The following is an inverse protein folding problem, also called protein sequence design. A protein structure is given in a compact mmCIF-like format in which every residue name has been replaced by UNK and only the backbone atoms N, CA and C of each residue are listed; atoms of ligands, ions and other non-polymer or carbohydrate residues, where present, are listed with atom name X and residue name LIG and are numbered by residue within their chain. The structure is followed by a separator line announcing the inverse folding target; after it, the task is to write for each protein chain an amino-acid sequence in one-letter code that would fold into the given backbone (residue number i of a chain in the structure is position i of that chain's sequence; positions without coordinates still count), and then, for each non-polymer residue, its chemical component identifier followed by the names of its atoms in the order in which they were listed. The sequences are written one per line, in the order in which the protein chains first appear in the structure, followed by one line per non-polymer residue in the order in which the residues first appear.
data_IF_761760099088
#
_entry.id   IF_761760099088
#
_cell.length_a   1.000
_cell.length_b   1.000
_cell.length_c   1.000
_cell.angle_alpha   90.00
_cell.angle_beta   90.00
_cell.angle_gamma   90.00
#
_symmetry.space_group_name_H-M   'P 1'
#
loop_
_entity.id
_entity.type
_entity.pdbx_description
1 polymer ?
#
# COMPACT_ATOMS: atom_id res chain seq x y z
N UNK A 1 22.28 6.45 -26.48
CA UNK A 1 21.48 6.72 -27.28
C UNK A 1 20.15 5.31 -26.71
N UNK A 2 19.65 5.07 -26.27
CA UNK A 2 18.58 4.09 -25.83
C UNK A 2 17.36 4.53 -25.18
N UNK A 3 16.40 5.36 -26.49
CA UNK A 3 15.04 5.84 -25.78
C UNK A 3 14.19 4.74 -25.54
N UNK A 4 13.35 4.78 -24.27
CA UNK A 4 12.54 3.62 -23.93
C UNK A 4 11.85 3.88 -22.50
N UNK A 5 10.93 4.96 -22.16
CA UNK A 5 10.13 4.28 -21.72
C UNK A 5 8.69 5.67 -21.64
N UNK A 6 7.35 4.87 -22.62
CA UNK A 6 6.37 5.93 -23.08
C UNK A 6 5.64 5.27 -22.37
N UNK A 7 5.23 5.31 -21.05
CA UNK A 7 4.04 5.26 -19.97
C UNK A 7 4.38 5.81 -18.66
N UNK A 8 3.33 7.08 -18.35
CA UNK A 8 3.39 8.15 -17.60
C UNK A 8 2.69 6.91 -16.31
N UNK A 9 3.90 7.16 -15.27
CA UNK A 9 3.16 6.68 -14.26
C UNK A 9 4.17 7.15 -12.92
N UNK A 10 3.44 8.02 -11.99
CA UNK A 10 3.53 9.14 -11.32
C UNK A 10 4.88 9.76 -10.84
N UNK A 11 5.36 10.36 -10.80
CA UNK A 11 6.83 10.72 -10.07
C UNK A 11 6.30 11.83 -8.72
N UNK A 12 5.11 11.45 -8.76
CA UNK A 12 4.89 12.38 -7.39
C UNK A 12 5.44 11.97 -5.88
N UNK A 13 6.05 10.74 -5.37
CA UNK A 13 6.63 10.78 -4.40
C UNK A 13 8.57 10.72 -4.70
N UNK A 14 8.84 10.80 -5.39
CA UNK A 14 10.57 10.97 -5.82
C UNK A 14 10.82 12.26 -5.63
N UNK A 15 10.00 13.65 -5.25
CA UNK A 15 10.37 14.96 -5.52
C UNK A 15 9.12 15.77 -4.54
N UNK A 16 9.57 15.48 -3.33
CA UNK A 16 9.42 16.53 -2.57
C UNK A 16 10.39 16.64 -1.30
N UNK A 17 11.92 17.33 -1.68
CA UNK A 17 12.41 17.73 -0.47
C UNK A 17 12.11 18.03 1.26
N UNK A 18 10.79 18.83 0.85
CA UNK A 18 10.33 18.91 1.76
C UNK A 18 9.51 17.87 2.77
N UNK A 19 8.91 16.68 2.11
CA UNK A 19 8.16 15.81 2.30
C UNK A 19 9.07 14.48 3.08
N UNK A 20 10.59 14.44 2.35
CA UNK A 20 11.35 13.73 3.83
C UNK A 20 12.19 14.23 4.86
N UNK A 21 11.99 16.12 5.05
CA UNK A 21 12.44 16.55 6.08
C UNK A 21 11.46 16.67 7.03
N UNK A 22 9.53 16.86 6.74
CA UNK A 22 8.67 16.85 7.68
C UNK A 22 8.61 15.27 8.46
N UNK A 23 9.22 13.83 7.28
CA UNK A 23 9.10 12.48 7.69
C UNK A 23 10.38 12.68 8.90
N UNK A 24 11.36 12.96 8.47
CA UNK A 24 12.61 13.03 9.95
C UNK A 24 12.19 13.79 10.33
N UNK A 25 11.37 15.06 10.42
CA UNK A 25 11.03 15.47 12.03
C UNK A 25 10.11 14.87 12.67
N UNK A 26 9.58 13.65 12.52
CA UNK A 26 8.93 12.75 13.63
C UNK A 26 9.59 11.47 13.99
N UNK A 27 10.51 11.44 13.43
CA UNK A 27 11.71 10.51 13.91
C UNK A 27 11.68 9.24 12.64
N UNK A 28 11.00 9.16 12.03
CA UNK A 28 10.43 8.39 10.68
C UNK A 28 11.90 8.55 9.92
N UNK A 29 12.27 6.95 8.91
CA UNK A 29 12.75 7.46 7.69
C UNK A 29 11.84 6.85 6.77
N UNK A 30 12.43 7.32 5.54
CA UNK A 30 12.05 6.85 3.92
C UNK A 30 12.95 5.44 3.50
N UNK A 31 12.50 4.70 3.40
CA UNK A 31 12.48 3.15 2.46
C UNK A 31 12.04 3.35 1.01
N UNK A 32 13.32 3.43 0.30
CA UNK A 32 12.45 3.13 -0.75
C UNK A 32 12.60 2.35 -2.30
N UNK A 33 11.53 1.33 -2.21
CA UNK A 33 11.22 0.41 -2.62
C UNK A 33 12.30 0.01 -4.44
N UNK A 34 12.88 -1.07 -4.72
CA UNK A 34 13.47 -0.55 -6.23
C UNK A 34 12.59 -0.62 -7.28
N UNK A 35 12.49 0.16 -8.37
CA UNK A 35 11.90 0.40 -9.32
C UNK A 35 11.24 -0.75 -10.10
N UNK A 36 9.83 -1.06 -10.07
CA UNK A 36 9.27 -1.98 -10.80
C UNK A 36 9.26 -3.21 -9.80
N UNK A 37 8.99 -3.22 -8.44
CA UNK A 37 8.72 -3.97 -7.53
C UNK A 37 7.12 -4.04 -7.44
N UNK A 38 5.85 -4.43 -8.29
CA UNK A 38 4.40 -4.13 -7.28
C UNK A 38 4.75 -5.09 -6.30
N UNK A 39 5.02 -6.30 -6.69
CA UNK A 39 5.36 -7.76 -5.79
C UNK A 39 5.67 -7.39 -4.79
N UNK A 40 6.40 -6.63 -3.99
CA UNK A 40 7.18 -6.64 -2.92
C UNK A 40 6.47 -5.59 -1.87
N UNK A 41 4.94 -4.93 -2.48
CA UNK A 41 4.64 -3.56 -1.09
C UNK A 41 3.49 -4.65 -0.42
N UNK A 42 3.94 -4.87 1.33
CA UNK A 42 3.00 -5.16 2.07
C UNK A 42 1.61 -4.65 1.98
N UNK A 43 1.50 -3.60 1.42
CA UNK A 43 0.12 -2.86 1.03
C UNK A 43 -0.48 -3.63 -0.18
N UNK A 44 0.15 -4.09 -0.99
CA UNK A 44 -0.56 -4.83 -2.17
C UNK A 44 -1.21 -6.24 -1.60
N UNK A 45 -0.57 -6.97 -0.59
CA UNK A 45 -1.40 -8.33 -0.11
C UNK A 45 -2.44 -7.74 0.84
N UNK A 46 -2.14 -6.29 1.63
CA UNK A 46 -3.39 -5.64 2.48
C UNK A 46 -4.91 -6.02 1.30
N UNK A 47 -4.18 -5.18 -0.04
CA UNK A 47 -5.21 -4.61 -1.01
C UNK A 47 -5.70 -6.26 -1.19
N UNK A 48 -5.24 -6.85 -1.39
CA UNK A 48 -5.67 -8.50 -1.95
C UNK A 48 -6.55 -8.99 -1.45
N UNK A 49 -6.39 -8.60 0.21
CA UNK A 49 -7.37 -9.28 1.39
C UNK A 49 -8.67 -8.82 1.30
N UNK A 50 -8.33 -7.19 1.55
CA UNK A 50 -9.24 -6.65 1.35
C UNK A 50 -10.28 -6.30 0.21
N UNK A 51 -9.98 -6.44 -1.29
CA UNK A 51 -10.81 -6.99 -2.48
C UNK A 51 -11.15 -8.34 -2.32
N UNK A 52 -10.65 -9.14 -1.01
CA UNK A 52 -11.17 -10.61 -1.21
C UNK A 52 -12.72 -10.40 -0.35
N UNK A 53 -12.60 -9.77 0.51
CA UNK A 53 -13.59 -9.15 1.64
C UNK A 53 -14.99 -8.68 0.81
N UNK A 54 -14.23 -7.36 0.34
CA UNK A 54 -15.39 -6.45 -0.32
C UNK A 54 -16.30 -7.63 -1.59
N UNK A 55 -15.55 -8.46 -2.55
CA UNK A 55 -16.20 -9.15 -3.33
C UNK A 55 -17.67 -9.67 -2.69
N UNK A 56 -17.13 -10.68 -1.19
CA UNK A 56 -18.46 -11.06 -0.32
C UNK A 56 -19.35 -10.42 -0.16
N UNK A 57 -19.35 -9.15 -0.06
CA UNK A 57 -19.81 -8.52 0.34
C UNK A 57 -21.34 -7.77 -0.64
N UNK A 58 -21.02 -8.03 -1.70
CA UNK A 58 -21.56 -7.65 -3.22
C UNK A 58 -21.82 -6.38 -3.23
N UNK A 59 -21.46 -4.79 -2.69
CA UNK A 59 -21.68 -3.67 -2.61
C UNK A 59 -22.17 -3.10 -3.72
N UNK A 60 -22.86 -2.56 -3.85
CA UNK A 60 -23.54 -1.73 -4.83
C UNK A 60 -23.43 -0.23 -5.02
N UNK A 61 -23.53 0.46 -3.80
CA UNK A 61 -23.38 2.03 -3.58
C UNK A 61 -22.50 2.30 -2.75
N UNK A 62 -21.65 3.35 -2.69
CA UNK A 62 -20.86 4.25 -1.93
C UNK A 62 -20.56 4.00 -0.86
N UNK A 63 -22.05 4.23 -0.31
CA UNK A 63 -22.05 4.32 1.36
C UNK A 63 -22.10 2.66 1.72
N UNK A 64 -22.40 1.85 0.79
CA UNK A 64 -22.16 0.23 1.65
C UNK A 64 -21.15 0.00 1.27
N UNK A 65 -20.37 0.75 0.25
CA UNK A 65 -18.40 -0.17 0.25
C UNK A 65 -18.05 0.15 1.61
N UNK A 66 -18.44 2.15 1.60
CA UNK A 66 -17.74 2.64 3.02
C UNK A 66 -17.83 1.62 4.54
N UNK A 67 -18.90 1.70 4.81
CA UNK A 67 -19.50 0.56 5.68
C UNK A 67 -18.66 -0.53 6.02
N UNK A 68 -18.53 -1.33 4.63
CA UNK A 68 -18.23 -2.76 4.09
C UNK A 68 -16.74 -2.28 4.37
N UNK A 69 -16.22 -1.51 4.21
CA UNK A 69 -14.57 -0.97 4.24
C UNK A 69 -14.12 -1.19 5.48
N UNK A 70 -14.68 0.09 6.30
CA UNK A 70 -15.04 -0.07 8.07
C UNK A 70 -14.65 -1.36 9.07
N UNK A 71 -16.02 -2.04 8.34
CA UNK A 71 -16.16 -3.47 9.03
C UNK A 71 -14.96 -4.51 8.81
N UNK A 72 -14.35 -4.63 7.30
CA UNK A 72 -13.67 -5.50 7.12
C UNK A 72 -12.32 -4.82 7.57
N UNK A 73 -11.61 -3.50 7.40
CA UNK A 73 -10.30 -3.11 8.08
C UNK A 73 -10.21 -3.10 9.61
N UNK A 74 -11.58 -2.83 10.55
CA UNK A 74 -11.69 -3.35 11.67
C UNK A 74 -11.96 -4.62 12.49
N UNK A 75 -12.56 -5.25 11.55
CA UNK A 75 -12.16 -6.93 12.04
C UNK A 75 -11.49 -8.06 11.44
N UNK A 76 -11.45 -8.26 9.87
CA UNK A 76 -10.90 -9.26 9.45
C UNK A 76 -9.23 -8.98 8.69
N UNK A 77 -8.30 -7.91 9.34
CA UNK A 77 -7.29 -7.47 8.81
C UNK A 77 -6.30 -6.92 10.21
N UNK A 78 -5.38 -8.22 11.10
CA UNK A 78 -4.98 -7.91 12.25
C UNK A 78 -3.74 -7.76 12.32
N UNK A 79 -2.74 -7.31 13.15
CA UNK A 79 -1.78 -7.04 13.39
C UNK A 79 -0.86 -8.47 12.96
N UNK A 80 -0.93 -9.52 13.20
CA UNK A 80 -0.61 -10.65 12.56
C UNK A 80 -0.49 -10.85 11.12
N UNK A 81 -1.60 -10.28 10.21
CA UNK A 81 -1.53 -10.33 8.96
C UNK A 81 -0.54 -9.49 8.58
N UNK A 82 -0.63 -8.25 8.95
CA UNK A 82 0.38 -6.86 8.41
C UNK A 82 1.92 -7.38 9.23
N UNK A 83 2.28 -8.14 9.92
CA UNK A 83 3.53 -8.66 10.34
C UNK A 83 3.64 -9.91 8.98
N UNK A 84 3.12 -10.69 8.63
CA UNK A 84 3.53 -11.53 7.56
C UNK A 84 3.10 -11.24 6.71
N UNK A 85 2.68 -9.94 6.14
CA UNK A 85 2.63 -9.09 4.76
C UNK A 85 4.53 -8.85 4.65
N UNK A 86 4.75 -7.93 5.96
CA UNK A 86 6.01 -7.52 6.09
C UNK A 86 7.21 -8.46 5.57
N UNK A 87 7.04 -9.33 6.62
CA UNK A 87 7.84 -10.72 6.57
C UNK A 87 7.37 -11.36 4.80
N UNK A 88 7.15 -11.70 4.32
CA UNK A 88 7.06 -12.00 2.99
C UNK A 88 7.06 -11.19 1.97
N UNK A 89 7.48 -9.88 2.36
CA UNK A 89 8.02 -8.89 1.26
C UNK A 89 9.66 -8.68 1.60
N UNK A 90 10.02 -9.34 2.46
CA UNK A 90 11.31 -9.25 3.37
C UNK A 90 11.90 -8.35 4.20
N UNK A 91 10.70 -7.45 4.68
CA UNK A 91 11.14 -6.13 5.62
C UNK A 91 10.70 -7.16 6.70
N UNK A 92 12.21 -7.12 7.31
CA UNK A 92 11.47 -7.60 8.87
C UNK A 92 11.68 -6.24 9.61
N UNK A 93 10.75 -6.14 9.97
CA UNK A 93 10.35 -4.65 11.22
C UNK A 93 9.98 -5.21 12.66
#
# INVERSE_FOLDING_TARGET
MTEGNPLGQGNAHRAASKIREMIRTVGAEVIFLPPYSPDLSPIELCWSKLKQCLRTAKARTTEVINQALTEIINHQISDDDAVGWFEHCGLFI
#
